data_IF_096842284337
#
_entry.id   IF_096842284337
#
_cell.length_a   1.000
_cell.length_b   1.000
_cell.length_c   1.000
_cell.angle_alpha   90.00
_cell.angle_beta   90.00
_cell.angle_gamma   90.00
#
_symmetry.space_group_name_H-M   'P 1'
#
loop_
_entity.id
_entity.type
_entity.pdbx_description
1 polymer ?
#
# COMPACT_ATOMS: atom_id res chain seq x y z
N UNK A 1 -7.74 10.53 -2.74
CA UNK A 1 -6.95 9.48 -3.22
C UNK A 1 -8.02 8.40 -3.62
N UNK A 2 -8.01 7.44 -4.69
CA UNK A 2 -8.52 6.34 -4.68
C UNK A 2 -7.43 5.24 -5.29
N UNK A 3 -7.19 4.20 -5.11
CA UNK A 3 -5.85 3.65 -5.41
C UNK A 3 -6.55 1.79 -4.95
N UNK A 4 -6.55 1.17 -6.41
CA UNK A 4 -7.16 -0.18 -5.92
C UNK A 4 -5.63 -1.52 -6.56
N UNK A 5 -5.24 -2.28 -5.54
CA UNK A 5 -4.02 -3.84 -6.12
C UNK A 5 -4.83 -4.52 -6.33
N UNK A 6 -4.40 -4.59 -7.53
CA UNK A 6 -5.01 -6.25 -8.28
C UNK A 6 -4.18 -6.81 -8.78
N UNK A 7 -2.84 -7.03 -8.56
CA UNK A 7 -1.89 -7.30 -9.01
C UNK A 7 -1.13 -7.25 -9.82
N UNK A 8 0.29 -7.50 -10.30
CA UNK A 8 0.98 -7.12 -11.12
C UNK A 8 0.31 -7.75 -12.55
N UNK A 9 0.54 -7.41 -13.76
CA UNK A 9 1.09 -8.44 -15.17
C UNK A 9 -0.23 -9.02 -15.39
N UNK A 10 0.24 -10.39 -15.68
CA UNK A 10 -0.67 -11.15 -15.81
C UNK A 10 -1.35 -12.10 -14.56
N UNK A 11 -0.83 -11.85 -13.61
CA UNK A 11 -1.07 -12.16 -12.03
C UNK A 11 -2.38 -11.50 -11.42
N UNK A 12 -2.92 -11.06 -12.12
CA UNK A 12 -3.99 -10.17 -11.51
C UNK A 12 -5.04 -10.97 -10.28
N UNK A 13 -5.48 -10.33 -9.34
CA UNK A 13 -6.08 -11.13 -8.15
C UNK A 13 -5.46 -11.80 -7.65
N UNK A 14 -3.85 -12.43 -7.75
CA UNK A 14 -2.88 -13.58 -7.04
C UNK A 14 -1.85 -13.06 -6.65
N UNK A 15 -1.39 -12.01 -6.71
CA UNK A 15 -0.07 -10.88 -6.78
C UNK A 15 -0.12 -11.05 -5.17
N UNK A 16 1.05 -11.74 -4.34
CA UNK A 16 1.30 -11.66 -3.12
C UNK A 16 2.27 -10.21 -2.88
N UNK A 17 1.93 -9.31 -2.49
CA UNK A 17 2.84 -7.66 -2.92
C UNK A 17 4.00 -8.19 -1.60
N UNK A 18 5.40 -7.74 -2.11
CA UNK A 18 6.47 -8.02 -0.89
C UNK A 18 6.38 -6.48 -0.53
N UNK A 19 7.01 -6.68 0.66
CA UNK A 19 6.98 -5.19 1.27
C UNK A 19 7.91 -4.22 0.50
N UNK A 20 8.78 -5.08 -0.58
CA UNK A 20 9.31 -3.61 -1.26
C UNK A 20 8.69 -2.99 -2.09
N UNK A 21 7.48 -3.92 -2.76
CA UNK A 21 6.59 -3.34 -3.68
C UNK A 21 5.76 -2.39 -2.86
N UNK A 22 5.16 -2.57 -1.94
CA UNK A 22 4.91 -1.82 -0.83
C UNK A 22 5.06 -0.21 -0.83
N UNK A 23 6.19 -0.78 -0.25
CA UNK A 23 7.35 0.91 0.59
C UNK A 23 7.74 1.87 -1.20
N UNK A 24 7.24 0.93 -2.73
CA UNK A 24 7.15 2.15 -3.51
C UNK A 24 6.16 2.51 -3.70
N UNK A 25 5.20 2.09 -3.07
CA UNK A 25 3.69 2.39 -3.51
C UNK A 25 3.62 3.55 -2.87
N UNK A 26 3.75 3.34 -1.15
CA UNK A 26 4.28 4.75 -0.47
C UNK A 26 5.23 5.85 -0.63
N UNK A 27 5.91 5.78 -1.01
CA UNK A 27 6.99 6.95 -1.69
C UNK A 27 6.49 7.68 -2.51
N UNK A 28 5.46 6.81 -3.25
CA UNK A 28 5.06 7.15 -4.51
C UNK A 28 3.90 8.47 -3.82
N UNK A 29 2.76 7.69 -3.22
CA UNK A 29 1.84 8.38 -2.42
C UNK A 29 2.36 9.79 -1.83
N UNK A 30 3.07 9.84 -0.94
CA UNK A 30 4.01 10.46 0.11
C UNK A 30 3.27 12.04 -0.71
N UNK A 31 3.52 12.61 -1.53
CA UNK A 31 3.49 14.07 -2.30
C UNK A 31 1.86 14.49 -2.07
N UNK A 32 1.70 13.30 -1.99
CA UNK A 32 -0.54 13.60 -2.49
C UNK A 32 -1.15 13.36 -1.10
N UNK A 33 -0.14 12.95 -0.24
CA UNK A 33 -0.73 12.46 1.04
C UNK A 33 -1.04 13.76 2.06
N UNK A 34 -0.52 15.04 1.52
CA UNK A 34 -0.64 15.98 2.85
C UNK A 34 -2.10 16.86 2.87
N UNK A 35 -2.55 16.81 1.32
CA UNK A 35 -3.59 17.59 1.47
C UNK A 35 -4.76 16.46 0.54
N UNK A 36 -4.84 15.13 0.61
CA UNK A 36 -5.94 14.30 -0.02
C UNK A 36 -5.91 13.21 1.23
N UNK A 37 -6.98 12.60 1.74
CA UNK A 37 -7.59 11.21 2.36
C UNK A 37 -6.57 10.21 1.31
N UNK A 38 -6.69 9.48 1.29
CA UNK A 38 -5.99 8.13 0.69
C UNK A 38 -7.26 6.85 1.23
N UNK A 39 -8.09 6.20 -0.03
CA UNK A 39 -8.89 5.25 -0.19
C UNK A 39 -8.26 3.66 -0.53
N UNK A 40 -7.44 3.02 -0.37
CA UNK A 40 -6.32 1.45 -0.37
C UNK A 40 -7.13 0.71 -0.30
N UNK A 41 -7.77 -0.14 -1.56
CA UNK A 41 -8.40 -1.22 -1.12
C UNK A 41 -7.41 -2.45 -2.21
N UNK A 42 -7.11 -3.40 -1.45
CA UNK A 42 -6.62 -4.74 -1.90
C UNK A 42 -7.35 -5.69 -2.26
N UNK A 43 -7.30 -5.80 -3.69
CA UNK A 43 -8.04 -6.72 -3.94
C UNK A 43 -7.48 -8.10 -4.91
N UNK A 44 -5.99 -8.20 -4.45
CA UNK A 44 -5.38 -9.31 -4.60
C UNK A 44 -5.77 -10.78 -3.37
N UNK A 45 -7.28 -11.44 -3.41
CA UNK A 45 -7.19 -12.20 -2.22
C UNK A 45 -7.15 -13.68 -2.32
N UNK A 46 -6.57 -13.56 -3.41
CA UNK A 46 -6.04 -15.47 -3.68
C UNK A 46 -5.85 -15.82 -2.72
N UNK A 47 -5.55 -16.87 -1.84
CA UNK A 47 -4.99 -17.31 -0.78
C UNK A 47 -4.67 -16.42 0.46
N UNK A 48 -5.51 -15.50 0.06
CA UNK A 48 -6.25 -14.68 1.33
C UNK A 48 -4.51 -13.15 1.65
N UNK A 49 -4.48 -13.47 0.53
CA UNK A 49 -3.31 -12.18 0.72
C UNK A 49 -3.44 -10.54 0.87
N UNK A 50 -4.97 -10.37 0.71
CA UNK A 50 -5.32 -8.96 0.39
C UNK A 50 -5.13 -8.52 2.29
N UNK A 51 -5.79 -8.78 3.36
CA UNK A 51 -5.68 -8.78 4.29
C UNK A 51 -4.31 -8.33 4.88
N UNK A 52 -2.88 -9.39 4.56
CA UNK A 52 -2.18 -9.51 5.24
C UNK A 52 -1.06 -8.22 4.23
N UNK A 53 -1.14 -8.27 2.82
CA UNK A 53 -0.72 -6.81 2.41
C UNK A 53 -1.71 -5.26 2.65
N UNK A 54 -2.39 -5.25 3.17
CA UNK A 54 -3.02 -3.98 3.31
C UNK A 54 -2.84 -3.66 4.98
N UNK A 55 -2.18 -4.73 6.06
CA UNK A 55 -1.36 -4.78 6.99
C UNK A 55 -0.35 -4.09 7.15
N UNK A 56 0.62 -5.05 5.91
CA UNK A 56 2.29 -4.37 5.69
C UNK A 56 2.10 -2.57 5.04
N UNK A 57 0.95 -2.46 4.28
CA UNK A 57 1.01 -1.12 3.49
C UNK A 57 0.81 -0.68 4.82
N UNK A 58 -0.64 0.16 5.53
CA UNK A 58 -0.54 0.19 6.66
C UNK A 58 0.30 0.71 7.71
N UNK A 59 1.12 -0.31 7.68
CA UNK A 59 2.73 -0.28 9.03
C UNK A 59 3.95 0.85 8.07
N UNK A 60 3.45 0.40 6.85
CA UNK A 60 4.69 1.48 5.95
C UNK A 60 4.45 2.97 5.63
N UNK A 61 2.91 3.18 6.07
CA UNK A 61 1.94 4.64 5.91
C UNK A 61 2.49 5.13 7.08
N UNK A 62 2.07 4.09 8.36
CA UNK A 62 2.27 5.12 9.76
C UNK A 62 4.14 5.60 9.98
N UNK A 63 4.89 4.50 9.87
CA UNK A 63 5.92 4.78 9.58
C UNK A 63 6.47 6.01 8.98
N UNK A 64 5.69 6.37 7.41
CA UNK A 64 6.27 7.33 6.41
C UNK A 64 6.18 9.04 7.37
N UNK A 65 5.09 8.46 7.95
CA UNK A 65 4.34 9.81 8.32
C UNK A 65 4.79 10.26 10.14
N UNK A 66 5.27 9.19 10.85
CA UNK A 66 5.98 9.19 11.96
C UNK A 66 7.53 10.06 12.06
N UNK A 67 8.43 9.30 10.68
CA UNK A 67 9.50 10.10 10.24
C UNK A 67 9.38 11.44 10.23
N UNK A 68 8.55 11.97 9.30
CA UNK A 68 8.26 13.41 9.83
C UNK A 68 7.51 14.26 11.03
N UNK A 69 7.52 13.53 11.91
CA UNK A 69 7.44 14.18 13.41
C UNK A 69 8.24 13.66 14.70
N UNK A 70 9.27 13.31 14.03
CA UNK A 70 10.46 13.06 15.05
C UNK A 70 11.27 14.72 15.12
N UNK A 71 11.53 15.14 16.68
CA UNK A 71 11.81 16.39 17.14
C UNK A 71 13.57 16.66 15.98
#
# INVERSE_FOLDING_TARGET
LYLRFHGLGRDLYRWNYDRRELAAWVKRLRPHLADRTLYAFFNNDYEAHAPANAEVFRALLRKAGSIENGP
#
